data_IF_828372022226
#
_entry.id   IF_828372022226
#
_cell.length_a   1.000
_cell.length_b   1.000
_cell.length_c   1.000
_cell.angle_alpha   90.00
_cell.angle_beta   90.00
_cell.angle_gamma   90.00
#
_symmetry.space_group_name_H-M   'P 1'
#
loop_
_entity.id
_entity.type
_entity.pdbx_description
1 polymer ?
#
# COMPACT_ATOMS: atom_id res chain seq x y z
N UNK A 1 -5.57 -28.73 -8.19
CA UNK A 1 -7.16 -28.81 -8.20
C UNK A 1 -7.91 -27.34 -9.01
N UNK A 2 -8.59 -27.93 -10.08
CA UNK A 2 -8.86 -27.12 -11.25
C UNK A 2 -9.74 -25.48 -10.44
N UNK A 3 -9.28 -24.33 -11.10
CA UNK A 3 -10.00 -23.43 -11.08
C UNK A 3 -10.90 -23.05 -11.90
N UNK A 4 -12.07 -23.15 -11.27
CA UNK A 4 -13.58 -23.43 -12.10
C UNK A 4 -13.52 -21.89 -12.68
N UNK A 5 -13.21 -21.18 -14.05
CA UNK A 5 -13.80 -20.21 -14.46
C UNK A 5 -15.04 -20.72 -15.28
N UNK A 6 -16.06 -19.77 -14.38
CA UNK A 6 -17.52 -19.49 -14.95
C UNK A 6 -17.57 -17.84 -15.50
N UNK A 7 -17.60 -17.52 -16.60
CA UNK A 7 -17.74 -16.21 -17.14
C UNK A 7 -19.20 -15.91 -16.79
N UNK A 8 -19.74 -14.90 -16.09
CA UNK A 8 -20.85 -14.67 -16.06
C UNK A 8 -20.51 -12.81 -15.60
N UNK A 9 -20.98 -12.22 -16.60
CA UNK A 9 -20.91 -10.93 -15.63
C UNK A 9 -20.81 -10.44 -14.25
N UNK A 10 -20.07 -10.58 -13.25
CA UNK A 10 -19.59 -10.08 -12.49
C UNK A 10 -20.13 -9.04 -11.83
N UNK A 11 -20.90 -8.68 -11.12
CA UNK A 11 -21.34 -6.88 -10.44
C UNK A 11 -20.20 -6.63 -10.12
N UNK A 12 -19.17 -5.66 -10.59
CA UNK A 12 -18.20 -5.65 -9.87
C UNK A 12 -18.23 -5.22 -7.87
N UNK A 13 -17.32 -6.19 -6.99
CA UNK A 13 -17.54 -6.21 -5.85
C UNK A 13 -17.23 -5.04 -5.60
N UNK A 14 -18.30 -4.18 -4.70
CA UNK A 14 -18.28 -2.70 -4.38
C UNK A 14 -17.94 -2.67 -3.14
N UNK A 15 -16.65 -2.28 -2.48
CA UNK A 15 -16.77 -1.95 -1.34
C UNK A 15 -17.74 -1.40 -1.14
N UNK A 16 -18.01 -0.76 0.17
CA UNK A 16 -18.64 0.29 0.94
C UNK A 16 -17.91 1.28 1.13
N UNK A 17 -16.68 1.18 2.00
CA UNK A 17 -15.56 2.24 2.27
C UNK A 17 -14.50 1.67 2.25
N UNK A 18 -13.02 2.28 2.72
CA UNK A 18 -11.76 1.79 3.52
C UNK A 18 -11.91 0.59 4.52
N UNK A 19 -12.81 0.70 5.55
CA UNK A 19 -13.40 -0.15 6.67
C UNK A 19 -13.40 -1.57 6.14
N UNK A 20 -14.81 -1.31 5.01
CA UNK A 20 -15.73 -2.70 4.89
C UNK A 20 -14.36 -3.76 3.89
N UNK A 21 -13.60 -2.61 2.51
CA UNK A 21 -12.28 -3.65 2.41
C UNK A 21 -11.12 -4.34 3.24
N UNK A 22 -10.69 -3.35 4.40
CA UNK A 22 -9.95 -4.17 5.17
C UNK A 22 -10.59 -5.28 6.00
N UNK A 23 -12.03 -5.30 6.77
CA UNK A 23 -12.52 -6.44 7.62
C UNK A 23 -12.58 -7.39 6.18
N UNK A 24 -12.87 -7.03 5.07
CA UNK A 24 -13.09 -8.35 3.99
C UNK A 24 -11.41 -8.83 3.89
N UNK A 25 -10.07 -8.37 3.79
CA UNK A 25 -8.88 -8.67 3.99
C UNK A 25 -8.45 -9.33 4.96
N UNK A 26 -8.89 -8.88 6.29
CA UNK A 26 -9.02 -9.59 7.76
C UNK A 26 -9.23 -11.31 7.48
N UNK A 27 -10.69 -11.05 6.68
CA UNK A 27 -10.99 -12.63 6.97
C UNK A 27 -10.62 -13.10 5.86
N UNK A 28 -9.73 -12.86 4.63
CA UNK A 28 -8.54 -13.87 3.56
C UNK A 28 -7.26 -13.73 4.78
N UNK A 29 -7.06 -13.14 5.82
CA UNK A 29 -5.82 -12.89 6.48
C UNK A 29 -6.15 -13.80 7.88
N UNK A 30 -7.06 -14.39 8.11
CA UNK A 30 -7.27 -14.59 9.35
C UNK A 30 -6.40 -15.92 10.38
N UNK A 31 -5.63 -16.55 9.33
CA UNK A 31 -4.45 -17.74 9.73
C UNK A 31 -3.29 -16.58 10.12
N UNK A 32 -3.37 -15.13 10.56
CA UNK A 32 -2.21 -14.62 11.12
C UNK A 32 -2.90 -13.72 12.52
N UNK A 33 -4.42 -14.19 12.89
CA UNK A 33 -4.74 -13.45 13.73
C UNK A 33 -4.13 -14.10 15.31
N UNK A 34 -3.75 -13.01 16.16
CA UNK A 34 -2.81 -13.18 17.27
C UNK A 34 -1.14 -13.58 16.93
N UNK A 35 -0.70 -13.37 15.54
CA UNK A 35 0.53 -13.87 14.88
C UNK A 35 1.32 -13.54 15.67
N UNK A 36 2.29 -13.34 16.85
CA UNK A 36 3.46 -13.33 17.65
C UNK A 36 4.06 -12.79 16.09
N UNK A 37 4.98 -11.53 16.92
CA UNK A 37 6.01 -11.21 15.44
C UNK A 37 5.21 -10.74 14.55
N UNK A 38 3.87 -10.52 13.83
CA UNK A 38 3.50 -9.71 12.90
C UNK A 38 3.43 -8.42 12.99
N UNK A 39 3.10 -7.88 12.12
CA UNK A 39 2.79 -6.29 11.87
C UNK A 39 2.02 -6.06 10.77
N UNK A 40 0.91 -4.86 10.86
CA UNK A 40 0.36 -4.83 9.52
C UNK A 40 0.84 -3.20 9.30
N UNK A 41 1.38 -3.04 8.13
CA UNK A 41 1.46 -1.53 7.70
C UNK A 41 0.83 -1.13 6.82
N UNK A 42 -0.21 0.19 6.74
CA UNK A 42 -0.56 0.44 5.60
C UNK A 42 0.05 1.76 5.17
N UNK A 43 0.15 1.55 3.47
CA UNK A 43 0.63 2.41 3.19
C UNK A 43 -0.37 4.07 3.19
N UNK A 44 0.39 4.91 3.26
CA UNK A 44 -0.05 6.63 3.53
C UNK A 44 -0.85 7.02 2.21
N UNK A 45 -2.23 7.79 2.15
CA UNK A 45 -3.04 7.92 3.52
C UNK A 45 -4.16 6.88 3.97
N UNK A 46 -4.38 6.22 2.39
CA UNK A 46 -5.75 5.52 2.55
C UNK A 46 -5.55 4.33 2.52
N UNK A 47 -4.35 3.60 2.73
CA UNK A 47 -3.69 2.35 3.32
C UNK A 47 -3.78 2.26 4.65
N UNK A 48 -3.98 3.08 5.05
CA UNK A 48 -3.91 3.65 6.73
C UNK A 48 -4.84 2.79 7.45
N UNK A 49 -5.94 3.23 6.79
CA UNK A 49 -7.26 3.24 7.24
C UNK A 49 -7.60 1.14 7.14
N UNK A 50 -7.12 0.97 5.42
CA UNK A 50 -7.11 -0.18 5.67
C UNK A 50 -6.47 -1.38 6.51
N UNK A 51 -5.53 -0.85 6.84
CA UNK A 51 -4.79 -1.78 8.05
C UNK A 51 -5.49 -1.69 9.13
N UNK A 52 -5.79 -0.56 9.57
CA UNK A 52 -5.97 0.19 10.62
C UNK A 52 -7.51 -1.54 11.14
N UNK A 53 -8.61 -1.97 9.94
CA UNK A 53 -9.43 -2.46 9.94
C UNK A 53 -8.72 -4.00 10.08
N UNK A 54 -7.76 -4.38 9.41
CA UNK A 54 -7.37 -5.43 9.35
C UNK A 54 -6.93 -5.53 10.73
N UNK A 55 -5.70 -4.58 11.48
CA UNK A 55 -5.25 -4.83 12.69
C UNK A 55 -5.36 -5.20 13.95
N UNK A 56 -6.89 -4.55 13.69
CA UNK A 56 -7.94 -4.62 14.53
C UNK A 56 -8.99 -5.92 14.87
N UNK A 57 -9.04 -6.60 13.47
CA UNK A 57 -9.54 -7.71 13.53
C UNK A 57 -8.61 -9.47 13.37
N UNK A 58 -7.51 -8.93 13.58
CA UNK A 58 -6.45 -9.74 13.74
C UNK A 58 -5.93 -9.68 15.12
N UNK A 59 -5.87 -8.83 15.91
CA UNK A 59 -5.52 -8.78 17.20
C UNK A 59 -3.99 -8.06 16.77
N UNK A 60 -3.84 -7.35 15.54
CA UNK A 60 -1.82 -7.75 15.07
C UNK A 60 -1.98 -5.75 15.22
N UNK A 61 -0.20 -5.26 15.95
CA UNK A 61 0.35 -3.78 15.62
C UNK A 61 0.06 -3.04 14.80
N UNK A 62 -0.38 -2.21 14.82
CA UNK A 62 -0.69 -1.12 13.26
C UNK A 62 0.31 -0.46 13.12
N UNK A 63 1.16 0.15 11.88
CA UNK A 63 2.12 1.06 11.61
C UNK A 63 1.76 1.50 10.28
N UNK A 64 2.67 2.12 9.80
CA UNK A 64 3.04 2.75 8.35
C UNK A 64 4.21 2.14 7.90
N UNK A 65 3.66 2.38 6.35
CA UNK A 65 4.43 1.76 5.57
C UNK A 65 4.93 3.26 4.72
N UNK A 66 5.84 3.83 5.16
CA UNK A 66 6.45 5.34 5.02
C UNK A 66 6.81 5.67 2.97
N UNK A 67 6.32 5.37 2.02
CA UNK A 67 6.22 5.56 0.62
C UNK A 67 5.29 6.95 0.71
N UNK A 68 5.72 7.13 -0.65
CA UNK A 68 5.27 8.18 -1.55
C UNK A 68 5.23 8.44 -3.15
N UNK A 69 4.28 8.67 -3.67
CA UNK A 69 4.18 8.47 -5.08
C UNK A 69 4.68 9.32 -5.55
N UNK A 70 5.78 9.48 -6.85
CA UNK A 70 6.14 10.22 -7.44
C UNK A 70 6.06 10.69 -9.08
N UNK A 71 5.18 11.96 -8.63
CA UNK A 71 4.14 12.25 -9.90
C UNK A 71 5.21 12.87 -11.05
N UNK A 72 4.27 13.00 -12.10
CA UNK A 72 5.23 13.57 -13.42
C UNK A 72 5.18 15.06 -12.81
N UNK A 73 5.91 15.99 -13.57
CA UNK A 73 5.99 17.32 -13.73
C UNK A 73 4.99 18.00 -13.21
N UNK A 74 4.31 18.08 -14.78
CA UNK A 74 3.66 18.81 -15.54
C UNK A 74 1.73 18.00 -15.07
N UNK A 75 1.83 16.60 -14.27
CA UNK A 75 0.64 15.96 -13.75
C UNK A 75 1.35 15.32 -12.83
N UNK A 76 1.03 15.89 -11.89
CA UNK A 76 1.28 14.92 -10.36
C UNK A 76 0.40 13.97 -9.85
N UNK A 77 -0.54 13.49 -10.65
CA UNK A 77 -1.58 12.58 -10.40
C UNK A 77 -1.10 11.45 -11.65
N UNK A 78 -0.07 11.82 -12.92
CA UNK A 78 0.52 10.79 -13.55
C UNK A 78 1.70 10.25 -12.73
N UNK A 79 1.47 8.72 -12.42
CA UNK A 79 2.40 8.34 -11.34
C UNK A 79 3.93 7.99 -12.08
N UNK A 80 5.24 8.45 -11.75
CA UNK A 80 6.08 8.00 -12.73
C UNK A 80 7.29 6.83 -11.81
N UNK A 81 6.74 6.78 -10.43
CA UNK A 81 7.42 6.27 -9.33
C UNK A 81 7.07 6.12 -8.52
N UNK A 82 7.84 5.79 -7.10
CA UNK A 82 7.62 5.97 -5.77
C UNK A 82 8.71 6.04 -4.78
N UNK A 83 8.80 6.54 -4.05
CA UNK A 83 10.26 6.51 -3.10
C UNK A 83 9.92 6.68 -1.60
N UNK A 84 10.61 6.14 -1.16
CA UNK A 84 10.69 5.52 0.74
C UNK A 84 11.41 6.75 1.45
N UNK A 85 11.34 6.66 2.98
CA UNK A 85 12.36 7.56 3.79
C UNK A 85 13.34 7.14 3.84
N UNK A 86 14.31 6.11 3.30
CA UNK A 86 15.05 5.45 3.64
C UNK A 86 16.11 5.29 1.76
N UNK A 87 15.03 6.01 0.90
CA UNK A 87 15.80 6.50 -0.23
C UNK A 87 15.46 5.44 -1.47
N UNK A 88 15.05 4.63 -1.25
CA UNK A 88 14.59 3.19 -2.02
C UNK A 88 13.73 4.29 -3.32
N UNK A 89 13.79 3.97 -3.88
CA UNK A 89 13.26 4.78 -5.21
C UNK A 89 12.63 3.30 -6.42
N UNK A 90 11.61 3.34 -7.00
CA UNK A 90 11.17 2.25 -7.92
C UNK A 90 10.56 3.48 -9.19
N UNK A 91 10.85 3.61 -10.29
CA UNK A 91 10.83 4.31 -11.40
C UNK A 91 10.10 3.53 -12.23
N UNK A 92 9.19 4.28 -13.03
CA UNK A 92 8.85 3.68 -14.48
C UNK A 92 9.77 4.79 -15.46
N UNK A 93 11.06 3.91 -15.88
CA UNK A 93 11.75 4.28 -17.18
C UNK A 93 11.00 4.43 -18.21
N UNK A 94 9.99 4.06 -18.60
CA UNK A 94 9.76 3.46 -19.88
C UNK A 94 8.74 4.97 -19.93
N UNK A 95 8.07 5.20 -19.18
CA UNK A 95 7.22 6.58 -19.00
C UNK A 95 7.67 7.88 -18.96
N UNK A 96 9.33 7.83 -17.76
CA UNK A 96 9.82 9.02 -17.96
C UNK A 96 10.75 9.36 -18.84
N UNK A 97 11.23 8.12 -19.96
CA UNK A 97 12.10 8.45 -21.15
C UNK A 97 10.62 9.19 -22.10
N UNK A 98 9.38 8.68 -21.80
CA UNK A 98 8.84 8.95 -23.40
C UNK A 98 8.17 10.63 -23.01
N UNK A 99 8.14 10.81 -21.55
CA UNK A 99 7.98 12.27 -20.98
C UNK A 99 9.28 13.49 -21.33
N UNK A 100 10.62 12.82 -21.75
CA UNK A 100 11.97 13.63 -21.95
C UNK A 100 12.65 13.75 -20.36
N UNK A 101 11.98 12.77 -19.73
CA UNK A 101 12.90 12.99 -18.15
C UNK A 101 14.46 12.74 -17.68
N UNK A 102 15.36 13.37 -17.58
CA UNK A 102 16.06 13.01 -17.27
C UNK A 102 16.58 12.42 -15.94
N UNK A 103 17.94 11.15 -15.81
CA UNK A 103 17.91 10.84 -14.53
C UNK A 103 18.41 11.64 -13.57
N UNK A 104 18.70 13.52 -13.79
CA UNK A 104 18.78 14.55 -13.04
C UNK A 104 17.07 14.83 -11.90
N UNK A 105 16.42 15.13 -13.03
CA UNK A 105 14.78 14.81 -12.63
C UNK A 105 14.28 14.32 -11.89
N UNK A 106 14.74 13.02 -12.24
CA UNK A 106 13.80 12.15 -11.74
C UNK A 106 14.42 11.94 -9.70
N UNK A 107 15.87 12.29 -9.66
CA UNK A 107 16.50 12.26 -8.26
C UNK A 107 16.12 13.10 -7.59
N UNK A 108 16.31 14.70 -8.52
CA UNK A 108 15.54 15.90 -8.39
C UNK A 108 14.19 15.46 -7.51
N UNK A 109 13.47 14.86 -8.16
CA UNK A 109 11.69 14.89 -7.70
C UNK A 109 11.32 13.75 -6.28
N UNK A 110 12.41 13.12 -6.22
CA UNK A 110 12.80 11.81 -5.27
C UNK A 110 13.27 12.62 -4.24
N UNK A 111 14.35 13.12 -4.29
CA UNK A 111 15.06 14.31 -3.23
C UNK A 111 14.06 14.98 -2.29
N UNK A 112 13.01 15.50 -3.09
CA UNK A 112 12.24 16.38 -2.92
C UNK A 112 10.92 15.55 -1.97
N UNK A 113 10.44 14.89 -2.66
CA UNK A 113 9.30 13.96 -1.91
C UNK A 113 9.68 13.24 -0.69
N UNK A 114 11.04 12.39 -0.64
CA UNK A 114 11.84 11.89 0.23
C UNK A 114 11.71 12.97 1.42
N UNK A 115 12.28 14.03 1.53
CA UNK A 115 12.33 15.58 2.29
C UNK A 115 10.92 15.67 2.68
N UNK A 116 9.97 15.59 2.13
CA UNK A 116 8.19 16.95 2.73
C UNK A 116 7.97 14.68 3.44
N UNK A 117 8.51 13.88 2.40
CA UNK A 117 8.17 12.56 3.52
C UNK A 117 8.67 12.58 4.95
N UNK A 118 9.82 12.82 5.09
CA UNK A 118 10.57 12.61 6.71
C UNK A 118 9.70 13.47 7.32
N UNK A 119 9.47 15.16 6.72
CA UNK A 119 8.84 16.09 7.42
C UNK A 119 7.61 15.37 8.27
N UNK A 120 6.60 14.78 7.19
CA UNK A 120 5.40 14.27 7.59
C UNK A 120 5.48 13.28 8.94
N UNK A 121 6.67 12.56 8.99
CA UNK A 121 6.93 11.19 9.70
C UNK A 121 7.00 11.74 10.91
N UNK A 122 7.83 13.52 11.20
CA UNK A 122 7.97 13.68 12.31
C UNK A 122 6.88 14.02 13.01
N UNK A 123 5.75 14.34 12.05
CA UNK A 123 4.51 15.07 12.63
C UNK A 123 3.86 13.99 13.57
N UNK A 124 4.09 12.95 12.89
CA UNK A 124 3.14 11.82 13.51
C UNK A 124 3.65 11.05 14.58
N UNK A 125 5.16 11.19 14.71
CA UNK A 125 5.65 10.95 16.52
C UNK A 125 6.62 9.16 15.95
N UNK A 126 7.56 9.28 16.87
CA UNK A 126 8.59 8.37 16.89
C UNK A 126 7.89 6.52 16.55
N UNK A 127 6.86 6.68 16.69
CA UNK A 127 6.08 5.33 16.63
C UNK A 127 5.30 4.44 15.43
N UNK A 128 5.19 6.11 14.63
CA UNK A 128 4.59 5.28 13.37
C UNK A 128 5.24 4.39 12.49
N UNK A 129 6.52 4.41 12.53
CA UNK A 129 7.08 2.94 11.65
C UNK A 129 7.74 2.43 13.22
N UNK A 130 7.17 0.96 13.10
CA UNK A 130 7.34 0.16 14.52
C UNK A 130 8.69 -0.35 13.98
N UNK A 131 10.08 -1.15 14.61
CA UNK A 131 10.30 -2.07 14.67
C UNK A 131 10.13 -3.50 13.63
N UNK A 132 11.27 -3.58 12.90
CA UNK A 132 10.70 -4.39 11.56
C UNK A 132 11.41 -5.79 11.49
N UNK A 133 12.31 -5.62 12.30
CA UNK A 133 13.56 -6.49 11.27
C UNK A 133 13.14 -8.13 11.99
N UNK A 134 13.15 -9.00 11.15
CA UNK A 134 12.77 -10.10 11.94
C UNK A 134 11.20 -10.69 11.42
N UNK A 135 10.55 -9.93 11.44
CA UNK A 135 9.31 -9.58 11.38
C UNK A 135 8.86 -10.17 10.21
N UNK A 136 7.31 -10.46 10.43
CA UNK A 136 6.37 -10.52 9.23
C UNK A 136 5.51 -9.43 9.21
N UNK A 137 5.68 -9.04 8.25
CA UNK A 137 5.08 -7.69 7.72
C UNK A 137 4.00 -7.90 6.69
N UNK A 138 2.51 -7.47 6.87
CA UNK A 138 1.51 -7.11 5.82
C UNK A 138 1.18 -6.01 5.45
N UNK A 139 2.33 -5.56 4.85
CA UNK A 139 1.56 -4.10 3.91
C UNK A 139 0.18 -4.58 3.05
N UNK A 140 -0.79 -3.02 3.38
CA UNK A 140 -1.75 -2.95 2.73
C UNK A 140 -2.12 -1.78 2.16
N UNK A 141 -2.56 -1.19 1.55
CA UNK A 141 -2.91 0.14 0.41
C UNK A 141 -4.76 0.03 -0.15
N UNK A 142 -5.42 0.92 -0.08
CA UNK A 142 -6.53 1.13 -0.45
C UNK A 142 -6.71 0.39 -1.65
N UNK A 143 -5.89 0.55 -2.41
CA UNK A 143 -5.61 -0.29 -3.97
C UNK A 143 -4.70 0.41 -4.90
N UNK A 144 -4.63 -0.28 -5.51
CA UNK A 144 -3.05 -0.78 -6.24
C UNK A 144 -3.71 0.00 -7.66
N UNK A 145 -2.81 0.98 -8.30
CA UNK A 145 -3.40 1.12 -9.38
C UNK A 145 -1.92 0.40 -10.12
N UNK A 146 -1.20 1.30 -10.77
CA UNK A 146 0.24 1.29 -11.21
C UNK A 146 1.28 0.91 -10.48
N UNK A 147 1.33 0.42 -9.01
CA UNK A 147 1.58 -1.01 -8.20
C UNK A 147 3.12 -0.35 -8.17
N UNK A 148 3.88 0.83 -8.14
CA UNK A 148 5.19 1.18 -8.29
C UNK A 148 5.29 1.53 -6.39
N UNK A 149 3.79 2.54 -5.90
CA UNK A 149 3.91 2.87 -4.29
C UNK A 149 4.58 1.00 -3.90
N UNK A 150 3.34 0.23 -3.56
CA UNK A 150 3.56 -0.68 -3.39
C UNK A 150 4.80 -1.79 -3.93
N UNK A 151 5.64 -1.83 -4.50
CA UNK A 151 7.02 -2.08 -4.96
C UNK A 151 7.98 -1.74 -4.12
N UNK A 152 8.15 0.06 -4.05
CA UNK A 152 8.75 0.61 -3.51
C UNK A 152 8.44 0.48 -1.66
N UNK A 153 7.22 0.09 -1.02
CA UNK A 153 6.83 -0.42 0.16
C UNK A 153 7.52 -1.93 0.23
N UNK A 154 7.65 -2.83 -0.60
CA UNK A 154 8.08 -3.92 -0.49
C UNK A 154 9.80 -4.01 -0.06
N UNK A 155 9.88 -3.35 -1.26
CA UNK A 155 11.64 -2.94 -1.15
C UNK A 155 12.19 -2.40 0.11
N UNK A 156 11.26 -1.24 0.11
CA UNK A 156 11.77 -0.84 2.06
C UNK A 156 11.38 -1.92 3.17
N UNK A 157 10.65 -2.25 2.82
CA UNK A 157 10.62 -3.72 3.98
C UNK A 157 11.89 -4.41 3.93
N UNK A 158 11.92 -5.17 2.87
CA UNK A 158 12.93 -6.21 2.96
C UNK A 158 14.24 -5.28 3.05
N UNK A 159 14.74 -3.89 3.08
CA UNK A 159 15.98 -3.31 3.41
C UNK A 159 15.85 -2.97 4.92
N UNK A 160 14.68 -2.89 5.23
CA UNK A 160 14.54 -2.85 7.22
C UNK A 160 14.32 -4.33 7.86
N UNK A 161 15.17 -5.46 6.91
CA UNK A 161 14.99 -7.06 7.40
C UNK A 161 14.01 -7.86 7.61
N UNK A 162 12.34 -7.15 7.44
CA UNK A 162 11.43 -8.23 7.75
C UNK A 162 11.51 -9.34 6.86
N UNK A 163 11.28 -10.33 7.79
CA UNK A 163 11.82 -11.95 7.03
C UNK A 163 10.51 -12.34 6.16
N UNK A 164 9.72 -11.63 6.32
CA UNK A 164 8.27 -12.11 5.42
C UNK A 164 7.53 -11.22 5.38
N UNK A 165 7.23 -10.71 3.89
CA UNK A 165 6.30 -9.81 3.76
C UNK A 165 4.82 -9.87 2.70
N UNK A 166 3.71 -9.38 3.42
CA UNK A 166 2.59 -10.17 3.03
C UNK A 166 2.35 -8.88 2.24
N UNK A 167 1.52 -9.08 1.03
CA UNK A 167 0.67 -7.44 0.40
C UNK A 167 -0.17 -8.45 0.29
N UNK A 168 -1.29 -7.38 1.09
CA UNK A 168 -2.72 -7.73 1.11
C UNK A 168 -3.64 -6.24 0.66
N UNK A 169 -4.28 -6.37 -0.21
CA UNK A 169 -5.04 -5.27 -1.65
C UNK A 169 -6.47 -5.73 -1.49
N UNK A 170 -7.10 -4.38 -1.63
CA UNK A 170 -8.95 -4.75 -2.08
C UNK A 170 -9.06 -5.38 -3.44
N UNK A 171 -8.08 -4.31 -4.38
CA UNK A 171 -7.93 -4.34 -5.60
C UNK A 171 -6.99 -3.92 -6.41
N UNK A 172 -6.52 -4.56 -7.23
CA UNK A 172 -5.36 -4.42 -8.57
C UNK A 172 -6.14 -4.78 -10.08
N UNK A 173 -5.44 -4.14 -11.25
CA UNK A 173 -5.56 -4.52 -12.27
C UNK A 173 -4.74 -5.66 -11.84
N UNK A 174 -5.30 -7.04 -13.89
CA UNK A 174 -4.77 -8.20 -13.31
C UNK A 174 -2.84 -8.14 -13.57
N UNK A 175 -3.01 -7.42 -14.90
CA UNK A 175 -1.30 -7.05 -14.99
C UNK A 175 -0.42 -6.25 -13.46
N UNK A 176 -0.77 -5.61 -12.58
CA UNK A 176 -0.06 -5.03 -11.96
C UNK A 176 -0.34 -5.98 -10.68
N UNK A 177 -1.51 -6.91 -10.61
CA UNK A 177 -1.34 -8.32 -9.45
C UNK A 177 -0.26 -8.85 -9.87
N UNK A 178 -0.09 -9.72 -11.18
CA UNK A 178 0.83 -10.53 -11.83
C UNK A 178 2.32 -10.15 -11.46
N UNK A 179 2.44 -8.89 -11.43
CA UNK A 179 4.29 -8.04 -11.39
C UNK A 179 3.84 -8.32 -9.89
N UNK A 180 2.94 -7.70 -9.13
CA UNK A 180 3.49 -7.90 -7.45
C UNK A 180 3.51 -8.97 -7.13
N UNK A 181 2.83 -9.80 -7.12
CA UNK A 181 2.56 -11.15 -6.46
C UNK A 181 3.98 -12.11 -6.62
N UNK A 182 4.89 -12.21 -7.48
CA UNK A 182 6.57 -12.38 -7.48
C UNK A 182 7.16 -11.89 -6.52
N UNK A 183 7.24 -10.59 -6.19
CA UNK A 183 7.88 -9.80 -5.33
C UNK A 183 7.54 -10.01 -3.77
N UNK A 184 7.12 -10.90 -3.32
CA UNK A 184 6.48 -11.14 -1.68
C UNK A 184 6.11 -12.47 -1.64
N UNK A 185 6.02 -12.62 -0.13
CA UNK A 185 6.18 -14.75 0.27
C UNK A 185 4.35 -14.17 0.16
N UNK A 186 3.41 -13.64 0.04
CA UNK A 186 2.01 -13.99 0.21
C UNK A 186 1.70 -12.89 -0.81
N UNK A 187 0.47 -12.98 -1.68
CA UNK A 187 -0.20 -11.77 -1.75
C UNK A 187 -1.78 -12.37 -2.24
N UNK A 188 -2.75 -11.44 -1.42
CA UNK A 188 -3.85 -11.54 -1.13
C UNK A 188 -4.05 -9.78 -1.89
N UNK A 189 -5.48 -10.49 -3.10
CA UNK A 189 -6.08 -9.58 -3.85
C UNK A 189 -7.38 -9.92 -4.13
N UNK A 190 -8.12 -9.53 -3.20
CA UNK A 190 -9.84 -9.09 -3.47
C UNK A 190 -10.52 -9.50 -4.43
N UNK A 191 -9.63 -8.65 -5.60
CA UNK A 191 -10.80 -8.26 -6.80
C UNK A 191 -9.83 -7.97 -8.02
N UNK A 192 -9.72 -8.07 -9.15
CA UNK A 192 -8.32 -7.69 -10.01
C UNK A 192 -9.56 -7.86 -11.57
N UNK A 193 -10.23 -6.54 -11.63
CA UNK A 193 -11.28 -6.22 -12.22
C UNK A 193 -10.79 -5.73 -13.61
N UNK A 194 -10.93 -5.63 -14.49
CA UNK A 194 -11.45 -5.43 -15.80
C UNK A 194 -12.64 -5.01 -16.82
N UNK A 195 -12.50 -3.73 -17.05
CA UNK A 195 -11.30 -2.95 -17.27
C UNK A 195 -11.24 -2.10 -15.78
N UNK A 196 -10.15 -1.28 -15.74
CA UNK A 196 -9.74 -0.63 -14.33
C UNK A 196 -9.39 0.38 -14.63
N UNK A 197 -9.85 1.42 -14.16
CA UNK A 197 -9.96 2.92 -14.09
C UNK A 197 -8.94 3.97 -13.21
N UNK A 198 -9.74 3.72 -12.06
CA UNK A 198 -9.07 4.11 -10.86
C UNK A 198 -9.93 3.36 -9.55
N UNK A 199 -8.87 2.80 -8.77
CA UNK A 199 -9.34 2.90 -7.54
C UNK A 199 -10.25 3.06 -6.76
N UNK A 200 -10.66 4.30 -6.62
CA UNK A 200 -12.14 4.88 -6.29
C UNK A 200 -13.47 4.06 -6.49
N UNK A 201 -13.09 3.89 -8.09
CA UNK A 201 -14.09 3.33 -8.64
C UNK A 201 -15.18 2.21 -8.09
N UNK A 202 -14.38 1.59 -7.44
CA UNK A 202 -14.55 0.08 -6.51
C UNK A 202 -15.01 0.25 -5.06
N UNK A 203 -15.31 1.40 -4.90
CA UNK A 203 -15.62 1.90 -3.46
C UNK A 203 -17.42 2.76 -3.71
N UNK A 204 -17.78 2.70 -2.80
CA UNK A 204 -19.14 3.67 -2.48
C UNK A 204 -18.59 4.99 -2.37
N UNK A 205 -18.34 4.65 -0.93
CA UNK A 205 -17.74 6.03 -0.09
C UNK A 205 -15.99 6.29 -0.58
N UNK A 206 -15.74 7.25 -1.14
CA UNK A 206 -14.58 7.18 -1.02
C UNK A 206 -13.81 9.14 -0.59
N UNK A 207 -14.06 9.36 0.59
CA UNK A 207 -13.54 10.10 0.96
C UNK A 207 -11.78 10.47 0.81
N UNK A 208 -11.51 12.04 0.96
CA UNK A 208 -10.06 12.18 1.29
C UNK A 208 -9.72 12.13 2.56
N UNK A 209 -8.81 10.84 2.91
CA UNK A 209 -8.28 10.76 4.29
C UNK A 209 -7.27 12.00 4.47
N UNK A 210 -7.29 12.70 5.47
CA UNK A 210 -6.25 13.67 5.67
C UNK A 210 -4.87 12.95 6.82
N UNK A 211 -3.79 14.30 6.79
CA UNK A 211 -3.01 14.07 8.06
C UNK A 211 -3.61 13.42 9.48
N UNK A 212 -4.97 14.07 9.88
CA UNK A 212 -4.87 14.30 11.19
C UNK A 212 -5.67 12.81 11.62
N UNK A 213 -6.13 12.65 10.40
CA UNK A 213 -6.87 11.12 10.32
C UNK A 213 -6.05 10.01 10.53
N UNK A 214 -5.18 10.00 9.90
CA UNK A 214 -4.13 9.21 9.78
C UNK A 214 -3.38 8.92 11.63
N UNK A 215 -2.79 9.91 11.54
CA UNK A 215 -2.40 10.15 12.92
C UNK A 215 -3.38 9.61 14.25
N UNK A 216 -4.71 9.71 14.11
CA UNK A 216 -5.58 9.33 15.18
C UNK A 216 -5.81 8.17 15.22
N UNK A 217 -5.59 7.29 13.43
CA UNK A 217 -5.69 6.24 13.82
C UNK A 217 -4.44 5.46 14.43
N UNK A 218 -3.32 5.47 14.47
CA UNK A 218 -1.64 4.94 15.01
C UNK A 218 -2.09 5.39 16.19
N UNK A 219 -2.63 6.17 16.74
CA UNK A 219 -2.69 6.63 18.09
C UNK A 219 -3.65 5.43 19.25
N UNK A 220 -4.95 5.21 18.57
CA UNK A 220 -5.70 4.10 19.00
C UNK A 220 -5.39 3.17 18.31
N UNK A 221 -4.73 2.19 17.35
CA UNK A 221 -3.89 1.05 16.99
C UNK A 221 -3.11 0.54 18.10
N UNK A 222 -2.30 1.41 18.64
CA UNK A 222 -1.14 0.81 19.98
C UNK A 222 -1.80 0.70 21.34
N UNK A 223 -3.13 0.69 21.36
CA UNK A 223 -3.66 0.37 22.93
C UNK A 223 -4.22 -0.82 23.00
N UNK A 224 -3.74 -1.91 22.63
CA UNK A 224 -3.68 -3.43 23.70
C UNK A 224 -3.05 -3.66 24.69
#
# INVERSE_FOLDING_TARGET
>A
MAWCWTSTYCSAVIFHDRLDAGERLAAALRHYRDASGTVVLGIPRGGVVVARAIAVALHLPLGICPVRKLGAPENPELAIGAVDDLGVIVLDHKLSRHLGLTDDDLLDAAAQQRQELEQWLTGLGANAVPPLEGRTAILTDDGVATGYTAQAGIASLRRRGVRRVVLAVPVAPRDTAAVLAPLVDEFVCLVTPEPFYAVGNFFEEWPQVTDDEVRALLLTGNTL
#
